data_IF_844833124000
#
_entry.id   IF_844833124000
#
_cell.length_a   1.000
_cell.length_b   1.000
_cell.length_c   1.000
_cell.angle_alpha   90.00
_cell.angle_beta   90.00
_cell.angle_gamma   90.00
#
_symmetry.space_group_name_H-M   'P 1'
#
loop_
_entity.id
_entity.type
_entity.pdbx_description
1 polymer ?
#
# COMPACT_ATOMS: atom_id res chain seq x y z
N UNK A 1 52.56 -7.80 5.77
CA UNK A 1 51.06 -7.28 5.02
C UNK A 1 51.03 -7.71 3.77
N UNK A 2 50.00 -8.68 3.49
CA UNK A 2 50.14 -9.21 2.00
C UNK A 2 49.13 -8.24 1.90
N UNK A 3 49.05 -7.63 0.37
CA UNK A 3 48.18 -6.84 0.15
C UNK A 3 47.38 -7.23 -0.93
N UNK A 4 46.10 -6.73 -1.22
CA UNK A 4 45.01 -7.54 -2.31
C UNK A 4 45.87 -7.38 -3.98
N UNK A 5 46.87 -6.37 -4.16
CA UNK A 5 47.62 -6.59 -5.53
C UNK A 5 48.35 -7.49 -5.98
N UNK A 6 48.56 -8.52 -4.59
CA UNK A 6 49.84 -9.74 -4.71
C UNK A 6 48.69 -11.08 -4.97
N UNK A 7 48.00 -10.77 -5.45
CA UNK A 7 46.56 -11.76 -5.73
C UNK A 7 46.20 -11.38 -7.45
N UNK A 8 47.36 -12.35 -8.23
CA UNK A 8 45.71 -12.24 -9.53
C UNK A 8 44.88 -12.90 -9.47
N UNK A 9 43.37 -12.16 -9.64
CA UNK A 9 42.03 -12.60 -9.62
C UNK A 9 41.77 -13.08 -11.06
N UNK A 10 40.85 -13.70 -11.73
CA UNK A 10 40.04 -13.99 -12.52
C UNK A 10 38.70 -13.80 -11.89
N UNK A 11 38.41 -12.59 -12.69
CA UNK A 11 36.42 -12.37 -12.72
C UNK A 11 35.83 -13.14 -13.53
N UNK A 12 35.30 -14.53 -13.09
CA UNK A 12 34.73 -15.89 -13.76
C UNK A 12 33.22 -15.01 -13.46
N UNK A 13 32.00 -14.87 -14.47
CA UNK A 13 31.03 -14.45 -14.42
C UNK A 13 30.08 -15.68 -14.48
N UNK A 14 29.26 -16.06 -13.53
CA UNK A 14 28.59 -17.26 -13.13
C UNK A 14 26.86 -16.99 -13.91
N UNK A 15 26.15 -17.09 -14.70
CA UNK A 15 25.14 -16.63 -15.23
C UNK A 15 23.99 -17.34 -13.97
N UNK A 16 22.59 -16.78 -13.45
CA UNK A 16 22.23 -16.51 -12.52
C UNK A 16 21.67 -18.09 -12.25
N UNK A 17 21.14 -18.74 -13.17
CA UNK A 17 20.75 -20.21 -13.36
C UNK A 17 21.49 -21.39 -12.08
N UNK A 18 23.02 -20.50 -12.36
CA UNK A 18 24.19 -21.22 -11.63
C UNK A 18 24.41 -20.89 -10.48
N UNK A 19 24.16 -19.71 -10.10
CA UNK A 19 24.82 -18.85 -8.86
C UNK A 19 23.54 -19.39 -7.67
N UNK A 20 24.05 -19.78 -6.71
CA UNK A 20 23.12 -20.22 -5.40
C UNK A 20 23.41 -19.08 -4.20
N UNK A 21 24.57 -18.13 -4.72
CA UNK A 21 24.46 -16.72 -3.94
C UNK A 21 23.88 -15.83 -5.21
N UNK A 22 23.42 -15.13 -4.12
CA UNK A 22 22.37 -13.98 -5.25
C UNK A 22 23.41 -12.77 -5.47
N UNK A 23 23.62 -12.03 -6.62
CA UNK A 23 24.72 -11.12 -7.01
C UNK A 23 23.48 -10.13 -6.54
N UNK A 24 24.27 -8.92 -5.82
CA UNK A 24 24.05 -7.82 -5.05
C UNK A 24 23.32 -6.86 -6.28
N UNK A 25 24.18 -6.91 -7.47
CA UNK A 25 24.83 -5.86 -8.59
C UNK A 25 23.32 -6.35 -9.48
N UNK A 26 22.57 -7.17 -9.30
CA UNK A 26 21.61 -7.15 -10.64
C UNK A 26 20.47 -6.40 -10.48
N UNK A 27 19.75 -5.91 -9.12
CA UNK A 27 18.95 -5.25 -8.71
C UNK A 27 19.11 -3.74 -8.99
N UNK A 28 20.45 -3.31 -9.36
CA UNK A 28 20.90 -1.65 -9.47
C UNK A 28 20.25 -0.69 -9.91
N UNK A 29 19.87 -0.67 -11.29
CA UNK A 29 19.25 0.10 -12.41
C UNK A 29 17.72 0.44 -11.90
N UNK A 30 17.03 0.17 -11.99
CA UNK A 30 15.76 0.31 -11.06
C UNK A 30 15.68 0.70 -9.81
N UNK A 31 16.29 -0.11 -8.91
CA UNK A 31 16.29 0.64 -7.95
C UNK A 31 16.83 1.93 -7.80
N UNK A 32 18.10 2.04 -8.50
CA UNK A 32 18.50 3.55 -8.41
C UNK A 32 17.91 4.77 -9.12
N UNK A 33 16.86 4.30 -10.07
CA UNK A 33 16.15 5.67 -10.68
C UNK A 33 14.58 5.33 -9.99
N UNK A 34 14.32 3.82 -8.99
CA UNK A 34 12.87 4.42 -8.08
C UNK A 34 13.87 5.51 -6.98
N UNK A 35 15.05 5.16 -6.16
CA UNK A 35 15.42 6.07 -5.70
C UNK A 35 15.36 7.80 -5.64
N UNK A 36 16.03 7.99 -6.84
CA UNK A 36 16.05 9.51 -7.90
C UNK A 36 14.41 10.09 -7.80
N UNK A 37 13.54 9.26 -8.08
CA UNK A 37 11.88 9.84 -8.48
C UNK A 37 11.68 10.27 -6.84
N UNK A 38 12.41 9.24 -6.13
CA UNK A 38 11.23 9.79 -4.69
C UNK A 38 12.38 10.95 -3.79
N UNK A 39 13.10 11.17 -4.23
CA UNK A 39 14.11 12.31 -3.58
C UNK A 39 13.12 13.83 -4.29
N UNK A 40 12.63 13.73 -5.40
CA UNK A 40 12.38 14.61 -5.98
C UNK A 40 10.83 14.99 -5.30
N UNK A 41 9.68 13.71 -4.58
CA UNK A 41 8.52 14.00 -3.76
C UNK A 41 8.91 14.55 -2.26
N UNK A 42 10.36 13.93 -2.22
CA UNK A 42 10.10 14.66 -0.65
C UNK A 42 10.80 15.78 -0.63
N UNK A 43 11.57 16.53 -1.77
CA UNK A 43 12.00 17.83 -2.38
C UNK A 43 10.87 18.75 -2.31
N UNK A 44 9.48 18.18 -3.38
CA UNK A 44 8.38 18.67 -3.20
C UNK A 44 7.56 18.85 -2.16
N UNK A 45 7.55 18.14 -0.91
CA UNK A 45 6.87 18.16 -0.07
C UNK A 45 7.69 19.11 0.81
N UNK A 46 8.99 19.18 1.01
CA UNK A 46 10.18 20.03 1.76
C UNK A 46 9.46 21.87 1.06
N UNK A 47 9.36 21.75 0.24
CA UNK A 47 9.22 22.86 -0.87
C UNK A 47 7.64 23.56 -0.95
N UNK A 48 7.18 22.45 -0.32
CA UNK A 48 5.23 23.06 -0.67
C UNK A 48 5.57 24.01 0.33
N UNK A 49 4.53 25.47 -0.01
CA UNK A 49 4.28 26.32 1.12
C UNK A 49 2.99 26.27 0.99
N UNK A 50 2.56 25.11 2.18
CA UNK A 50 1.09 25.69 3.03
C UNK A 50 0.76 26.59 3.61
N UNK A 51 -0.23 27.10 2.83
CA UNK A 51 -0.94 28.72 3.28
C UNK A 51 -1.70 28.02 4.70
N UNK A 52 -1.60 28.69 5.58
CA UNK A 52 -2.63 28.88 7.27
C UNK A 52 -3.43 29.91 7.17
N UNK A 53 -4.22 30.63 6.78
CA UNK A 53 -5.06 31.98 7.45
C UNK A 53 -5.32 31.26 8.80
N UNK A 54 -4.90 32.34 9.42
CA UNK A 54 -4.83 32.21 10.88
C UNK A 54 -5.58 33.72 11.45
N UNK A 55 -7.01 33.46 11.46
CA UNK A 55 -7.95 34.50 12.35
C UNK A 55 -7.50 34.80 13.77
N UNK A 56 -7.49 36.08 14.29
CA UNK A 56 -7.22 36.18 15.64
C UNK A 56 -8.35 35.81 16.98
N UNK A 57 -7.56 34.60 17.52
CA UNK A 57 -7.72 34.79 19.11
C UNK A 57 -7.81 33.52 19.89
N UNK A 58 -6.81 33.54 20.31
CA UNK A 58 -6.22 31.95 21.77
C UNK A 58 -6.60 31.02 21.30
N UNK A 59 -4.93 30.51 21.37
CA UNK A 59 -4.64 28.84 21.72
C UNK A 59 -5.55 27.50 20.65
N UNK A 60 -4.73 27.74 19.13
CA UNK A 60 -5.09 26.49 18.36
C UNK A 60 -4.12 25.74 18.54
N UNK A 61 -4.41 24.34 18.80
CA UNK A 61 -3.16 23.18 18.01
C UNK A 61 -3.95 22.81 16.77
N UNK A 62 -3.18 23.64 15.91
CA UNK A 62 -3.36 23.56 14.05
C UNK A 62 -2.31 21.95 14.12
N UNK A 63 -3.79 20.73 13.86
CA UNK A 63 -3.26 19.66 13.17
C UNK A 63 -3.50 19.43 11.48
N UNK A 64 -1.93 19.26 11.03
CA UNK A 64 -2.17 19.25 9.57
C UNK A 64 -2.64 17.77 9.07
N UNK A 65 -3.67 17.83 8.49
CA UNK A 65 -4.29 16.01 8.32
C UNK A 65 -4.18 16.23 6.51
N UNK A 66 -2.98 15.00 6.18
CA UNK A 66 -3.42 15.05 4.97
C UNK A 66 -4.26 13.70 4.46
N UNK A 67 -5.66 14.25 4.43
CA UNK A 67 -6.18 13.11 3.85
C UNK A 67 -5.84 12.87 2.38
N UNK A 68 -6.10 11.33 2.02
CA UNK A 68 -5.64 11.15 0.63
C UNK A 68 -7.11 11.32 -0.30
N UNK A 69 -7.05 11.70 -1.97
CA UNK A 69 -8.17 11.88 -2.10
C UNK A 69 -8.93 10.98 -2.68
N UNK A 70 -8.59 9.45 -2.30
CA UNK A 70 -9.38 8.38 -2.30
C UNK A 70 -10.40 8.29 -1.30
N UNK A 71 -9.99 8.80 -0.06
CA UNK A 71 -10.68 9.15 1.26
C UNK A 71 -11.91 9.80 1.14
N UNK A 72 -11.25 11.14 0.31
CA UNK A 72 -12.18 12.12 0.78
C UNK A 72 -13.21 11.71 -0.48
N UNK A 73 -13.32 11.06 -1.73
CA UNK A 73 -14.07 10.62 -2.56
C UNK A 73 -15.09 9.39 -1.99
N UNK A 74 -14.51 8.63 -1.20
CA UNK A 74 -15.39 7.15 -0.15
C UNK A 74 -16.04 8.43 0.29
N UNK A 75 -15.71 9.01 1.20
CA UNK A 75 -16.67 9.72 2.29
C UNK A 75 -17.54 10.40 1.54
N UNK A 76 -17.74 11.11 0.26
CA UNK A 76 -18.56 11.99 -0.50
C UNK A 76 -19.45 10.97 -1.32
N UNK A 77 -18.96 9.64 -1.53
CA UNK A 77 -20.06 8.29 -2.25
C UNK A 77 -20.28 7.61 -1.33
N UNK A 78 -20.16 7.63 -0.07
CA UNK A 78 -20.63 6.25 0.40
C UNK A 78 -22.17 6.90 1.60
N UNK A 79 -22.54 8.24 1.18
CA UNK A 79 -24.09 8.65 1.82
C UNK A 79 -24.68 8.48 0.39
N UNK A 80 -24.68 7.79 -1.04
CA UNK A 80 -25.20 7.79 -1.96
C UNK A 80 -25.36 6.29 -2.29
N UNK A 81 -25.22 5.93 -1.44
CA UNK A 81 -25.12 4.05 -1.82
C UNK A 81 -26.29 3.59 -1.14
N UNK A 82 -26.64 2.76 -1.93
CA UNK A 82 -28.20 2.88 -1.67
C UNK A 82 -27.82 1.11 -0.70
N UNK A 83 -26.12 0.22 -0.35
CA UNK A 83 -26.16 -0.36 0.38
C UNK A 83 -25.80 0.16 1.95
N UNK A 84 -25.18 1.35 1.77
CA UNK A 84 -25.09 2.14 3.07
C UNK A 84 -26.25 2.68 3.84
N UNK A 85 -27.26 3.32 2.92
CA UNK A 85 -28.43 3.59 3.61
C UNK A 85 -29.60 2.76 3.43
N UNK A 86 -29.01 1.40 3.31
CA UNK A 86 -30.38 0.30 4.23
C UNK A 86 -29.49 0.35 5.43
N UNK A 87 -28.10 0.52 5.87
CA UNK A 87 -27.59 0.09 6.97
C UNK A 87 -27.78 1.27 8.41
N UNK A 88 -27.87 2.26 7.25
CA UNK A 88 -28.23 3.78 8.02
C UNK A 88 -30.13 3.59 8.63
N UNK A 89 -30.51 3.17 7.91
CA UNK A 89 -31.87 3.04 8.08
C UNK A 89 -32.14 1.95 9.13
N UNK A 90 -31.22 0.61 9.09
CA UNK A 90 -31.67 -0.71 10.30
C UNK A 90 -31.41 0.10 11.72
N UNK A 91 -32.49 -0.30 12.33
CA UNK A 91 -32.16 0.52 13.86
C UNK A 91 -30.61 -0.76 14.29
N UNK A 92 -30.99 0.78 15.09
CA UNK A 92 -29.53 0.82 15.97
C UNK A 92 -29.31 -0.18 16.62
N UNK A 93 -29.98 -1.25 17.41
CA UNK A 93 -30.44 -2.38 17.71
C UNK A 93 -30.32 -3.52 16.89
N UNK A 94 -30.51 -3.24 15.91
CA UNK A 94 -30.39 -3.79 14.61
C UNK A 94 -29.46 -4.36 14.26
N UNK A 95 -28.51 -3.13 13.61
CA UNK A 95 -27.42 -3.31 13.27
C UNK A 95 -26.32 -4.17 14.13
N UNK A 96 -25.25 -4.95 13.26
CA UNK A 96 -24.27 -5.23 13.76
C UNK A 96 -23.57 -4.83 14.77
N UNK A 97 -23.47 -5.31 15.57
CA UNK A 97 -22.59 -4.38 16.83
C UNK A 97 -21.56 -3.16 16.75
N UNK A 98 -20.70 -4.10 15.66
CA UNK A 98 -19.60 -3.77 14.98
C UNK A 98 -19.56 -2.61 13.98
N UNK A 99 -20.60 -2.23 13.30
CA UNK A 99 -20.59 -0.98 12.71
C UNK A 99 -21.09 -0.08 13.58
N UNK A 100 -20.36 1.26 13.00
CA UNK A 100 -20.64 2.70 14.16
C UNK A 100 -20.64 4.05 12.72
N UNK A 101 -21.48 4.95 13.06
CA UNK A 101 -21.41 6.00 12.04
C UNK A 101 -20.66 6.95 12.53
N UNK A 102 -19.74 7.41 12.01
CA UNK A 102 -19.17 8.58 12.60
C UNK A 102 -19.80 10.11 12.68
N UNK A 103 -19.36 11.08 13.28
CA UNK A 103 -20.04 12.32 13.70
C UNK A 103 -19.71 13.43 12.19
N UNK A 104 -18.73 12.64 11.03
CA UNK A 104 -18.57 13.17 9.47
C UNK A 104 -19.88 12.31 8.58
N UNK A 105 -20.58 11.52 9.58
CA UNK A 105 -21.70 10.84 8.07
C UNK A 105 -21.23 9.70 7.82
N UNK A 106 -19.94 9.26 7.87
CA UNK A 106 -19.78 7.88 6.80
C UNK A 106 -19.44 6.98 8.05
N UNK A 107 -19.88 5.32 7.37
CA UNK A 107 -20.02 4.17 7.82
C UNK A 107 -18.68 3.73 8.26
N UNK A 108 -18.45 2.90 9.71
CA UNK A 108 -16.99 2.39 9.77
C UNK A 108 -17.19 1.15 10.58
N UNK A 109 -16.67 0.57 10.24
CA UNK A 109 -16.28 -1.25 10.85
C UNK A 109 -15.35 -1.18 11.69
N UNK A 110 -15.63 -1.25 13.24
CA UNK A 110 -14.31 -1.04 14.48
C UNK A 110 -13.41 0.03 14.17
N UNK A 111 -13.90 1.11 13.30
CA UNK A 111 -13.36 2.56 13.36
C UNK A 111 -12.50 2.27 11.77
N UNK A 112 -12.60 1.15 11.05
CA UNK A 112 -12.31 0.90 9.45
C UNK A 112 -13.19 1.67 8.79
N UNK A 113 -12.91 2.31 7.56
CA UNK A 113 -13.51 3.11 6.70
C UNK A 113 -14.19 2.01 5.63
N UNK A 114 -15.41 1.91 5.94
CA UNK A 114 -16.73 0.63 4.70
C UNK A 114 -16.45 0.90 3.62
N UNK A 115 -16.32 0.01 2.44
CA UNK A 115 -15.83 0.67 1.15
C UNK A 115 -16.96 0.32 0.97
N UNK A 116 -17.60 0.51 -0.08
CA UNK A 116 -18.60 0.00 -1.10
C UNK A 116 -18.45 -0.83 -1.95
N UNK A 117 -19.80 -1.59 -2.75
CA UNK A 117 -19.55 -2.74 -3.55
C UNK A 117 -19.27 -1.70 -5.12
N UNK A 118 -18.12 -0.97 -4.89
CA UNK A 118 -17.60 -0.05 -6.26
C UNK A 118 -16.25 -0.53 -6.33
N UNK A 119 -16.22 -1.39 -7.85
CA UNK A 119 -15.45 -2.24 -8.24
C UNK A 119 -14.06 -1.67 -8.55
N UNK A 120 -14.30 0.23 -9.05
CA UNK A 120 -13.16 1.06 -9.58
C UNK A 120 -12.49 1.27 -8.45
N UNK A 121 -13.26 1.47 -7.63
CA UNK A 121 -12.82 2.63 -6.06
C UNK A 121 -12.02 1.45 -5.84
N UNK A 122 -12.31 0.21 -5.49
CA UNK A 122 -11.91 -1.13 -4.87
C UNK A 122 -10.37 -0.98 -5.59
N UNK A 123 -10.24 -1.25 -7.05
CA UNK A 123 -9.26 -1.24 -7.66
C UNK A 123 -8.40 -0.30 -7.72
N UNK A 124 -9.05 1.18 -7.76
CA UNK A 124 -7.99 2.83 -7.30
C UNK A 124 -7.00 2.29 -6.04
N UNK A 125 -7.89 1.86 -4.44
CA UNK A 125 -7.31 1.48 -3.21
C UNK A 125 -5.90 0.35 -3.95
N UNK A 126 -5.85 -0.52 -4.38
CA UNK A 126 -5.42 -1.77 -4.31
C UNK A 126 -4.10 -1.25 -5.43
N UNK A 127 -4.86 -0.25 -5.91
CA UNK A 127 -3.59 0.38 -7.52
C UNK A 127 -2.35 0.88 -6.51
N UNK A 128 -3.22 1.82 -5.44
CA UNK A 128 -2.30 2.91 -4.90
C UNK A 128 -1.34 2.28 -4.16
N UNK A 129 -2.06 1.35 -3.23
CA UNK A 129 -1.33 0.45 -2.22
C UNK A 129 -0.09 -0.36 -2.44
N UNK A 130 -0.40 -1.20 -4.27
CA UNK A 130 0.03 -2.09 -4.87
C UNK A 130 1.64 -1.05 -6.14
N UNK A 131 1.16 0.05 -6.10
CA UNK A 131 2.16 0.80 -7.63
C UNK A 131 2.53 2.05 -6.76
N UNK A 132 2.30 2.37 -5.13
CA UNK A 132 2.89 3.45 -4.62
C UNK A 132 4.33 3.44 -4.43
N UNK A 133 4.93 4.45 -4.98
CA UNK A 133 6.50 4.08 -5.50
C UNK A 133 7.54 3.83 -3.99
N UNK A 134 6.55 4.12 -2.94
CA UNK A 134 6.90 3.81 -1.69
C UNK A 134 7.24 2.59 -1.13
N UNK A 135 6.33 1.68 -1.60
CA UNK A 135 5.82 0.39 -1.42
C UNK A 135 6.40 -0.29 -2.64
N UNK A 136 7.51 -0.95 -2.18
CA UNK A 136 8.64 -1.98 -3.07
C UNK A 136 7.06 -2.98 -3.42
N UNK A 137 6.20 -3.05 -4.36
CA UNK A 137 5.90 -4.10 -4.95
C UNK A 137 5.20 -4.82 -3.71
N UNK A 138 4.33 -4.72 -2.73
CA UNK A 138 4.23 -5.44 -1.68
C UNK A 138 3.31 -6.62 -1.73
N UNK A 139 4.00 -7.99 -1.26
CA UNK A 139 3.00 -9.30 -1.31
C UNK A 139 1.87 -8.77 -0.59
N UNK A 140 0.86 -10.00 -1.02
CA UNK A 140 -0.41 -10.03 -0.30
C UNK A 140 -0.70 -9.95 0.87
N UNK A 141 0.22 -10.35 1.80
CA UNK A 141 0.41 -10.47 3.31
C UNK A 141 0.86 -9.04 3.95
N UNK A 142 1.69 -8.13 3.48
CA UNK A 142 2.41 -7.21 3.56
C UNK A 142 0.80 -6.25 3.16
N UNK A 143 0.58 -5.86 2.08
CA UNK A 143 -0.55 -5.31 1.59
C UNK A 143 -1.73 -5.43 2.17
N UNK A 144 -2.31 -6.80 2.56
CA UNK A 144 -3.40 -6.68 3.37
C UNK A 144 -3.27 -5.76 5.18
N UNK A 145 -1.99 -6.52 5.36
CA UNK A 145 -2.21 -5.85 6.44
C UNK A 145 -2.04 -4.31 6.61
N UNK A 146 -1.42 -4.07 5.80
CA UNK A 146 -1.49 -2.54 6.06
C UNK A 146 -2.97 -1.22 5.59
N UNK A 147 -3.94 -2.33 4.49
CA UNK A 147 -4.90 -1.73 3.99
C UNK A 147 -5.99 -2.09 5.41
N UNK A 148 -5.83 -2.97 6.04
CA UNK A 148 -7.09 -3.15 7.05
C UNK A 148 -6.72 -2.42 8.21
N UNK A 149 -5.32 -1.50 8.79
CA UNK A 149 -5.60 -0.53 9.69
C UNK A 149 -6.88 0.76 9.00
N UNK A 150 -6.58 0.86 8.00
CA UNK A 150 -7.93 1.93 7.25
C UNK A 150 -9.23 2.20 6.54
N UNK A 151 -9.27 0.81 6.25
CA UNK A 151 -10.26 0.23 5.16
C UNK A 151 -10.68 -1.40 5.36
N UNK A 152 -12.01 -1.65 5.13
CA UNK A 152 -12.85 -2.83 5.22
C UNK A 152 -13.45 -3.00 4.40
N UNK A 153 -13.89 -4.24 3.74
CA UNK A 153 -14.69 -4.80 2.34
C UNK A 153 -15.17 -6.10 2.22
N UNK A 154 -16.07 -6.55 2.11
CA UNK A 154 -16.29 -8.49 2.16
C UNK A 154 -15.23 -8.76 0.87
N UNK A 155 -14.54 -9.95 1.10
CA UNK A 155 -13.84 -10.25 -0.12
C UNK A 155 -12.55 -10.01 -0.13
N UNK A 156 -11.59 -7.87 0.75
CA UNK A 156 -10.98 -7.87 0.64
C UNK A 156 -9.45 -8.71 0.48
N UNK A 157 -9.40 -9.74 1.24
CA UNK A 157 -8.34 -10.45 1.26
C UNK A 157 -8.05 -11.24 -0.50
N UNK A 158 -9.27 -11.44 -0.63
CA UNK A 158 -9.38 -12.20 -2.09
C UNK A 158 -9.03 -11.17 -3.63
N UNK A 159 -9.23 -9.94 -3.07
CA UNK A 159 -9.46 -9.14 -4.01
C UNK A 159 -7.85 -8.57 -4.29
N UNK A 160 -7.01 -8.44 -2.88
CA UNK A 160 -5.71 -8.05 -2.88
C UNK A 160 -4.71 -9.33 -3.13
N UNK A 161 -4.90 -11.10 -3.39
CA UNK A 161 -4.35 -11.80 -3.85
C UNK A 161 -4.65 -12.04 -5.44
N UNK A 162 -5.82 -11.32 -5.87
CA UNK A 162 -6.20 -11.33 -7.18
C UNK A 162 -5.85 -10.34 -7.94
N UNK A 163 -5.23 -8.77 -7.25
CA UNK A 163 -4.51 -8.09 -7.57
C UNK A 163 -2.99 -8.23 -7.64
N UNK A 164 -2.57 -8.29 -6.70
CA UNK A 164 -1.00 -8.13 -6.93
C UNK A 164 -0.37 -9.76 -7.47
N UNK A 165 -1.60 -10.99 -7.63
CA UNK A 165 -1.14 -12.00 -8.67
C UNK A 165 -1.10 -11.47 -10.37
N UNK A 166 -1.78 -10.62 -10.48
CA UNK A 166 -1.89 -9.96 -11.82
C UNK A 166 -0.70 -9.23 -12.51
N UNK A 167 0.35 -8.73 -11.08
CA UNK A 167 1.59 -8.16 -11.50
C UNK A 167 2.74 -8.86 -12.09
N UNK A 168 3.49 -8.51 -12.78
CA UNK A 168 4.35 -9.34 -13.80
C UNK A 168 5.43 -8.72 -12.88
N UNK A 169 5.92 -7.76 -12.17
CA UNK A 169 6.86 -7.96 -11.19
C UNK A 169 6.96 -8.28 -9.77
N UNK A 170 5.46 -8.58 -9.32
CA UNK A 170 5.75 -9.78 -8.35
C UNK A 170 5.54 -10.96 -8.53
N UNK A 171 5.41 -11.62 -9.73
CA UNK A 171 5.39 -13.02 -10.36
C UNK A 171 7.00 -13.04 -10.43
N UNK A 172 7.60 -12.49 -11.24
CA UNK A 172 9.09 -12.58 -11.14
C UNK A 172 9.96 -12.61 -10.00
N UNK A 173 9.41 -11.80 -9.44
CA UNK A 173 10.30 -11.93 -7.95
C UNK A 173 10.26 -12.83 -6.77
N UNK A 174 8.73 -13.16 -7.01
CA UNK A 174 8.57 -15.20 -6.38
C UNK A 174 9.29 -15.85 -7.18
N UNK A 175 10.10 -16.36 -6.01
CA UNK A 175 10.86 -17.36 -6.18
C UNK A 175 9.61 -18.97 -5.75
N UNK A 176 9.75 -19.80 -6.89
CA UNK A 176 8.84 -21.25 -6.07
C UNK A 176 9.65 -21.44 -5.40
N UNK A 177 9.07 -21.85 -4.37
CA UNK A 177 9.21 -22.72 -2.99
C UNK A 177 8.60 -23.52 -3.37
N UNK A 178 9.21 -24.23 -4.49
CA UNK A 178 9.09 -26.01 -4.37
C UNK A 178 9.59 -26.47 -2.69
N UNK A 179 8.89 -27.47 -2.40
CA UNK A 179 10.04 -28.13 -1.77
C UNK A 179 10.70 -29.24 -2.14
N UNK A 180 11.91 -29.14 -1.55
CA UNK A 180 12.56 -30.26 -2.55
C UNK A 180 12.15 -31.13 -2.19
N UNK A 181 11.95 -31.93 -3.09
CA UNK A 181 11.37 -33.67 -3.50
C UNK A 181 12.44 -34.53 -2.18
N UNK A 182 12.03 -35.06 -1.70
CA UNK A 182 12.63 -35.84 -0.82
C UNK A 182 13.53 -36.93 -1.61
N UNK A 183 14.43 -36.74 -1.32
CA UNK A 183 15.37 -38.29 -1.96
C UNK A 183 15.02 -39.82 -1.29
N UNK A 184 14.08 -40.39 -2.28
CA UNK A 184 14.17 -41.68 -1.70
C UNK A 184 15.54 -42.04 -1.44
#
# INVERSE_FOLDING_TARGET
MELLKDYDCDILYHPGKANKVVDALSRKSSIAQILVKEWNLIERARDSEFKFEVGHLSRFMATLRIELDVQVKIKQLQPTDPDVQRILQEDTDKRKADFQVSDDGVLRLHGRLVILDDVELREEILSEAHRSSYIIHPGSTKMYQNLRQHYWWSGMKADIARHVAKCLTCQQVKAQHCKPGGLM
#
